data_IF_941170545119
#
_entry.id   IF_941170545119
#
_cell.length_a   1.000
_cell.length_b   1.000
_cell.length_c   1.000
_cell.angle_alpha   90.00
_cell.angle_beta   90.00
_cell.angle_gamma   90.00
#
_symmetry.space_group_name_H-M   'P 1'
#
loop_
_entity.id
_entity.type
_entity.pdbx_description
1 polymer ?
#
# COMPACT_ATOMS: atom_id res chain seq x y z
N UNK A 1 -28.95 -11.71 2.74
CA UNK A 1 -28.02 -12.56 1.25
C UNK A 1 -28.40 -13.65 0.30
N UNK A 2 -28.03 -13.22 -0.75
CA UNK A 2 -28.27 -14.71 -1.65
C UNK A 2 -27.13 -16.15 -1.16
N UNK A 3 -27.42 -17.13 -1.89
CA UNK A 3 -26.26 -17.78 -1.62
C UNK A 3 -24.93 -17.68 -2.23
N UNK A 4 -25.08 -17.17 -3.35
CA UNK A 4 -23.38 -16.66 -4.33
C UNK A 4 -23.07 -15.89 -3.34
N UNK A 5 -23.46 -15.20 -2.95
CA UNK A 5 -22.72 -13.48 -1.55
C UNK A 5 -22.13 -14.40 -0.43
N UNK A 6 -22.69 -15.53 0.08
CA UNK A 6 -21.84 -16.10 1.10
C UNK A 6 -20.76 -16.74 0.67
N UNK A 7 -20.86 -17.43 -0.55
CA UNK A 7 -19.90 -18.09 -0.84
C UNK A 7 -18.41 -17.23 -1.43
N UNK A 8 -19.32 -16.34 -1.86
CA UNK A 8 -18.16 -15.05 -2.60
C UNK A 8 -17.40 -14.47 -1.28
N UNK A 9 -18.06 -14.12 -0.25
CA UNK A 9 -17.35 -13.83 1.25
C UNK A 9 -16.71 -14.56 1.71
N UNK A 10 -17.05 -15.84 1.36
CA UNK A 10 -16.18 -16.75 2.43
C UNK A 10 -14.76 -17.26 0.76
N UNK A 11 -15.23 -17.36 0.10
CA UNK A 11 -13.44 -17.08 -1.02
C UNK A 11 -13.05 -16.26 -0.85
N UNK A 12 -13.45 -15.00 -0.58
CA UNK A 12 -12.43 -13.77 -0.71
C UNK A 12 -11.52 -13.73 0.54
N UNK A 13 -12.49 -14.47 2.07
CA UNK A 13 -11.66 -14.47 2.88
C UNK A 13 -10.86 -15.24 3.35
N UNK A 14 -10.77 -16.12 2.67
CA UNK A 14 -9.92 -17.48 2.24
C UNK A 14 -8.76 -16.69 1.21
N UNK A 15 -8.88 -15.92 0.34
CA UNK A 15 -7.74 -15.06 -0.60
C UNK A 15 -7.10 -14.38 0.59
N UNK A 16 -8.04 -13.70 1.57
CA UNK A 16 -7.13 -12.11 2.27
C UNK A 16 -6.37 -13.18 3.22
N UNK A 17 -6.57 -14.36 3.68
CA UNK A 17 -5.63 -15.26 4.69
C UNK A 17 -4.51 -15.44 4.02
N UNK A 18 -4.86 -15.78 2.76
CA UNK A 18 -3.96 -16.74 2.06
C UNK A 18 -2.88 -15.03 1.98
N UNK A 19 -3.44 -14.06 1.17
CA UNK A 19 -2.09 -12.62 1.57
C UNK A 19 -1.54 -12.55 2.70
N UNK A 20 -2.63 -12.30 3.09
CA UNK A 20 -1.79 -11.75 5.15
C UNK A 20 -0.25 -12.89 5.30
N UNK A 21 -0.98 -13.68 5.03
CA UNK A 21 0.50 -14.89 5.25
C UNK A 21 1.21 -15.03 4.36
N UNK A 22 1.47 -14.82 3.12
CA UNK A 22 2.20 -14.69 2.39
C UNK A 22 2.94 -13.19 2.69
N UNK A 23 2.53 -12.15 2.83
CA UNK A 23 3.28 -11.19 2.87
C UNK A 23 4.27 -11.48 4.63
N UNK A 24 3.13 -12.12 5.44
CA UNK A 24 4.66 -12.57 6.58
C UNK A 24 5.43 -13.06 6.54
N UNK A 25 5.57 -14.26 5.48
CA UNK A 25 6.30 -14.78 4.93
C UNK A 25 7.45 -14.10 3.98
N UNK A 26 7.12 -12.91 3.21
CA UNK A 26 8.01 -12.43 2.59
C UNK A 26 8.48 -11.31 3.67
N UNK A 27 8.04 -10.83 4.63
CA UNK A 27 8.37 -9.69 5.37
C UNK A 27 9.94 -10.67 6.16
N UNK A 28 9.60 -11.86 6.93
CA UNK A 28 10.56 -12.51 7.53
C UNK A 28 11.63 -12.64 6.74
N UNK A 29 11.84 -13.07 5.46
CA UNK A 29 12.44 -13.23 4.25
C UNK A 29 13.52 -12.26 4.08
N UNK A 30 13.25 -10.73 4.36
CA UNK A 30 13.44 -9.56 3.73
C UNK A 30 13.99 -9.11 5.33
N UNK A 31 13.63 -9.51 6.04
CA UNK A 31 14.81 -9.43 7.75
C UNK A 31 15.66 -10.24 8.05
N UNK A 32 15.86 -11.91 7.30
CA UNK A 32 16.46 -12.63 7.23
C UNK A 32 17.94 -11.89 5.97
N UNK A 33 17.34 -11.27 4.86
CA UNK A 33 18.10 -10.91 4.08
C UNK A 33 18.91 -9.60 4.38
N UNK A 34 18.40 -8.50 5.00
CA UNK A 34 18.42 -7.30 5.90
C UNK A 34 19.41 -7.67 6.57
N UNK A 35 19.43 -8.99 7.49
CA UNK A 35 20.41 -8.76 8.46
C UNK A 35 21.72 -9.69 8.23
N UNK A 36 21.78 -10.26 6.58
CA UNK A 36 23.37 -10.78 6.23
C UNK A 36 23.99 -9.68 5.96
N UNK A 37 22.70 -8.38 5.44
CA UNK A 37 24.47 -7.03 5.00
C UNK A 37 24.08 -6.13 5.63
N UNK A 38 23.35 -6.03 6.70
CA UNK A 38 23.20 -4.82 7.67
C UNK A 38 24.69 -5.89 8.57
N UNK A 39 25.47 -4.80 8.59
CA UNK A 39 26.49 -5.26 10.00
C UNK A 39 26.11 -4.78 11.63
N UNK A 40 25.24 -4.15 11.67
CA UNK A 40 24.37 -3.83 13.09
C UNK A 40 23.53 -4.55 13.37
N UNK A 41 23.60 -5.06 14.61
CA UNK A 41 22.78 -5.97 15.15
C UNK A 41 20.98 -4.59 15.48
N UNK A 42 20.47 -5.08 14.83
CA UNK A 42 19.01 -4.63 14.83
C UNK A 42 17.88 -5.51 15.40
N UNK A 43 16.97 -4.85 16.06
CA UNK A 43 15.90 -5.24 16.52
C UNK A 43 14.33 -5.22 15.34
N UNK A 44 13.78 -6.12 15.24
CA UNK A 44 12.54 -5.93 13.96
C UNK A 44 11.56 -5.83 14.87
N UNK A 45 11.01 -4.87 15.45
CA UNK A 45 9.48 -5.19 15.77
C UNK A 45 8.47 -5.34 14.71
N UNK A 46 7.65 -6.50 14.78
CA UNK A 46 6.76 -6.74 13.56
C UNK A 46 5.39 -6.53 14.34
N UNK A 47 5.52 -5.06 14.80
CA UNK A 47 3.76 -4.45 14.85
C UNK A 47 3.78 -3.49 13.35
N UNK A 48 4.48 -4.84 12.52
CA UNK A 48 4.08 -4.34 11.21
C UNK A 48 2.84 -4.35 10.66
N UNK A 49 2.86 -3.00 9.90
CA UNK A 49 1.70 -3.09 9.20
C UNK A 49 0.97 -3.99 8.04
N UNK A 50 0.52 -4.83 8.63
CA UNK A 50 -0.34 -5.79 7.37
C UNK A 50 -1.56 -5.66 7.42
N UNK A 51 -1.38 -4.75 6.25
CA UNK A 51 -2.97 -3.98 5.93
C UNK A 51 -3.79 -4.79 4.80
N UNK A 52 -4.70 -5.02 4.29
CA UNK A 52 -5.36 -5.63 3.58
C UNK A 52 -5.59 -4.33 2.63
N UNK A 53 -5.41 -4.11 1.61
CA UNK A 53 -6.74 -3.20 0.73
C UNK A 53 -7.27 -3.58 -0.60
N UNK A 54 -7.53 -4.70 -0.96
CA UNK A 54 -8.46 -5.79 -1.94
C UNK A 54 -9.38 -6.30 -0.91
N UNK A 55 -10.40 -6.31 -0.01
CA UNK A 55 -11.02 -7.19 1.06
C UNK A 55 -12.36 -6.41 1.34
N UNK A 56 -12.84 -7.53 1.63
CA UNK A 56 -14.24 -7.85 2.19
C UNK A 56 -14.63 -7.85 3.91
N UNK A 57 -15.13 -6.92 4.58
CA UNK A 57 -15.14 -7.24 5.76
C UNK A 57 -16.66 -6.70 6.21
N UNK A 58 -17.22 -7.98 7.57
CA UNK A 58 -18.20 -7.33 8.12
C UNK A 58 -17.79 -6.18 9.24
N UNK A 59 -18.61 -4.79 8.90
CA UNK A 59 -18.34 -3.66 10.19
C UNK A 59 -19.35 -3.61 10.43
N UNK A 60 -19.59 -2.28 11.51
CA UNK A 60 -20.42 -1.79 11.91
C UNK A 60 -19.94 0.13 12.11
N UNK A 61 -21.35 0.48 11.02
CA UNK A 61 -20.99 1.90 10.80
C UNK A 61 -22.43 2.64 10.63
N UNK A 62 -22.71 3.69 11.13
CA UNK A 62 -23.61 4.49 11.79
C UNK A 62 -24.66 3.60 12.23
N UNK A 63 -24.36 2.71 13.10
CA UNK A 63 -25.21 2.08 14.07
C UNK A 63 -25.86 0.47 13.05
N UNK A 64 -25.46 0.21 11.36
CA UNK A 64 -25.89 -0.77 11.07
C UNK A 64 -24.56 -1.57 10.88
N UNK A 65 -24.61 -3.39 10.81
CA UNK A 65 -23.85 -3.37 9.99
C UNK A 65 -23.67 -3.98 8.61
N UNK A 66 -22.74 -3.56 8.03
CA UNK A 66 -22.68 -3.62 6.37
C UNK A 66 -21.52 -4.20 6.36
N UNK A 67 -21.28 -4.76 5.07
CA UNK A 67 -20.05 -5.33 4.39
C UNK A 67 -19.41 -4.23 3.62
N UNK A 68 -18.34 -3.60 4.14
CA UNK A 68 -17.40 -2.81 3.42
C UNK A 68 -16.38 -3.76 2.59
N UNK A 69 -16.37 -3.25 1.41
CA UNK A 69 -15.68 -3.43 -0.14
C UNK A 69 -14.68 -2.39 -0.12
N UNK A 70 -12.77 -2.64 0.37
CA UNK A 70 -12.17 -2.12 -0.08
C UNK A 70 -11.20 -2.40 -1.07
N UNK A 71 -11.13 -1.88 -2.10
CA UNK A 71 -10.49 -1.82 -3.29
C UNK A 71 -9.75 -0.64 -3.64
N UNK A 72 -8.12 -0.20 -3.39
CA UNK A 72 -7.59 0.82 -3.70
C UNK A 72 -7.54 1.84 -2.15
N UNK A 73 -8.30 1.23 -1.03
CA UNK A 73 -8.50 1.65 0.40
C UNK A 73 -7.86 0.82 1.38
N UNK A 74 -7.24 1.13 2.40
CA UNK A 74 -7.30 0.22 3.67
C UNK A 74 -8.13 1.20 4.64
N UNK A 75 -8.22 0.06 5.63
CA UNK A 75 -8.98 0.18 7.03
C UNK A 75 -7.74 1.33 7.70
N UNK A 76 -8.60 2.53 8.51
CA UNK A 76 -8.15 3.50 9.09
C UNK A 76 -8.97 3.68 10.11
N UNK A 77 -9.15 3.01 11.14
CA UNK A 77 -10.01 3.00 12.64
C UNK A 77 -9.12 3.86 13.37
N UNK A 78 -9.41 4.34 14.34
CA UNK A 78 -9.23 4.93 15.35
C UNK A 78 -8.18 4.34 15.95
N UNK A 79 -6.29 5.00 15.92
CA UNK A 79 -5.36 4.19 16.21
C UNK A 79 -4.87 3.32 15.49
N UNK A 80 -5.18 3.04 14.71
CA UNK A 80 -5.15 1.91 13.83
C UNK A 80 -3.76 2.43 13.28
N UNK A 81 -2.46 1.67 13.02
CA UNK A 81 -1.38 1.93 11.94
C UNK A 81 -1.85 1.81 10.76
N UNK A 82 -0.98 2.02 9.79
CA UNK A 82 -1.50 1.56 8.20
C UNK A 82 0.17 2.38 7.54
N UNK A 83 0.42 1.88 6.08
CA UNK A 83 1.10 2.23 5.05
C UNK A 83 0.69 2.70 3.87
N UNK A 84 1.26 3.87 3.61
CA UNK A 84 0.61 4.50 2.26
C UNK A 84 2.00 4.46 1.53
N UNK A 85 2.01 3.58 0.70
CA UNK A 85 2.92 3.84 -0.24
C UNK A 85 3.24 4.58 -1.28
N UNK A 86 4.19 5.35 -1.71
CA UNK A 86 4.24 6.04 -3.16
C UNK A 86 4.98 5.21 -4.24
N UNK A 87 5.22 5.77 -5.33
CA UNK A 87 5.51 5.40 -6.52
C UNK A 87 7.21 5.29 -6.16
N UNK A 88 8.03 4.04 -7.10
CA UNK A 88 9.34 4.30 -7.36
C UNK A 88 10.03 5.55 -7.09
N UNK A 89 10.88 5.60 -5.77
CA UNK A 89 11.70 7.06 -5.33
C UNK A 89 10.64 7.78 -4.46
N UNK A 90 9.50 7.77 -4.74
CA UNK A 90 8.42 8.72 -4.31
C UNK A 90 8.63 8.63 -2.51
N UNK A 91 8.14 9.49 -1.51
CA UNK A 91 8.10 9.09 -0.16
C UNK A 91 7.07 7.92 -0.17
N UNK A 92 6.93 7.50 1.08
CA UNK A 92 5.90 6.39 1.60
C UNK A 92 5.56 6.68 3.09
N UNK A 93 4.62 6.74 3.63
CA UNK A 93 3.80 7.00 5.03
C UNK A 93 3.72 6.11 6.26
N UNK A 94 4.24 6.32 7.26
CA UNK A 94 3.45 5.42 8.30
C UNK A 94 2.38 6.09 8.77
N UNK A 95 1.25 5.67 8.76
CA UNK A 95 0.06 6.38 9.07
C UNK A 95 -0.92 5.64 10.35
N UNK A 96 -1.30 6.60 10.89
CA UNK A 96 -2.70 6.88 12.18
C UNK A 96 -3.96 7.11 12.07
N UNK A 97 -4.50 6.07 11.65
CA UNK A 97 -6.45 6.60 11.19
C UNK A 97 -6.88 6.95 12.61
N UNK A 98 -8.02 7.84 11.67
CA UNK A 98 -8.38 8.63 12.86
C UNK A 98 -9.66 8.56 12.98
N UNK A 99 -9.89 7.31 12.32
CA UNK A 99 -12.23 6.46 12.76
C UNK A 99 -12.65 7.81 11.86
N UNK A 100 -12.66 8.63 10.98
CA UNK A 100 -13.71 9.19 10.30
C UNK A 100 -14.51 8.22 9.74
N UNK A 101 -15.62 8.07 10.39
CA UNK A 101 -16.57 7.74 9.98
C UNK A 101 -17.47 8.24 8.23
N UNK A 102 -17.39 9.34 8.14
CA UNK A 102 -18.23 9.63 6.52
C UNK A 102 -16.92 8.62 6.02
N UNK A 103 -15.72 7.98 5.95
CA UNK A 103 -15.01 7.52 4.90
C UNK A 103 -15.26 6.02 5.67
N UNK A 104 -15.90 5.53 5.62
CA UNK A 104 -16.58 4.40 6.59
C UNK A 104 -15.20 3.42 7.16
N UNK A 105 -14.17 4.77 8.06
CA UNK A 105 -12.74 4.53 8.44
C UNK A 105 -12.06 3.99 7.57
N UNK A 106 -12.24 4.43 6.70
CA UNK A 106 -10.71 4.41 5.37
C UNK A 106 -10.22 5.53 4.87
N UNK A 107 -8.88 4.96 4.42
CA UNK A 107 -7.77 5.81 3.66
C UNK A 107 -7.17 5.44 2.70
N UNK A 108 -6.81 6.03 1.63
CA UNK A 108 -5.90 6.17 0.35
C UNK A 108 -4.97 4.35 0.55
N UNK A 109 -4.36 3.61 -0.15
CA UNK A 109 -4.14 2.85 -0.17
C UNK A 109 -2.62 2.75 -0.68
N UNK A 110 -2.22 3.82 -1.29
CA UNK A 110 -1.24 4.73 -1.92
C UNK A 110 -1.92 5.81 -3.00
N UNK A 111 -0.37 6.30 -3.77
CA UNK A 111 -0.77 7.50 -4.30
C UNK A 111 -1.94 7.26 -5.61
N UNK A 112 -1.87 6.04 -6.04
CA UNK A 112 -2.99 5.68 -6.67
C UNK A 112 -2.17 6.33 -8.41
N UNK A 113 -2.45 5.33 -9.17
CA UNK A 113 -1.97 5.75 -10.82
C UNK A 113 -2.81 7.46 -11.55
N UNK A 114 -2.04 8.05 -11.94
CA UNK A 114 -2.82 9.64 -12.65
C UNK A 114 -2.97 9.05 -14.04
N UNK A 115 -2.51 7.92 -14.45
CA UNK A 115 -2.76 6.94 -15.87
C UNK A 115 -2.67 5.47 -16.07
N UNK A 116 -3.45 4.92 -17.58
CA UNK A 116 -3.15 3.38 -17.29
C UNK A 116 -1.87 3.26 -17.29
N UNK A 117 -1.50 1.57 -17.48
CA UNK A 117 -0.09 0.84 -17.52
C UNK A 117 0.51 1.05 -19.09
N UNK A 118 -0.67 0.95 -20.56
CA UNK A 118 -0.74 0.94 -21.86
C UNK A 118 0.01 2.52 -21.82
N UNK A 119 -0.51 3.09 -21.61
CA UNK A 119 -0.38 4.90 -21.66
C UNK A 119 1.07 4.72 -21.19
N UNK A 120 1.13 4.65 -19.66
CA UNK A 120 2.46 4.98 -19.26
C UNK A 120 3.92 4.60 -20.06
N UNK A 121 3.40 3.10 -20.75
CA UNK A 121 4.17 2.59 -21.69
C UNK A 121 4.37 3.19 -22.80
N UNK A 122 3.94 4.66 -23.21
CA UNK A 122 3.70 5.10 -24.60
C UNK A 122 4.33 6.47 -24.79
N UNK A 123 4.01 6.80 -23.19
CA UNK A 123 4.36 7.88 -22.71
C UNK A 123 5.98 7.84 -22.15
N UNK A 124 6.56 7.81 -21.37
CA UNK A 124 7.96 7.36 -21.01
C UNK A 124 8.69 6.35 -21.59
N UNK A 125 10.05 6.57 -21.34
CA UNK A 125 10.91 6.35 -21.83
C UNK A 125 11.64 5.25 -20.97
N UNK A 126 12.90 4.23 -21.14
CA UNK A 126 13.65 4.34 -20.29
C UNK A 126 14.75 5.08 -19.53
N UNK A 127 14.84 6.44 -20.22
CA UNK A 127 15.52 7.09 -19.42
C UNK A 127 15.00 7.92 -18.65
N UNK A 128 13.68 8.03 -18.99
CA UNK A 128 12.95 9.00 -18.12
C UNK A 128 12.83 8.01 -16.85
N UNK A 129 12.42 6.59 -16.60
CA UNK A 129 12.29 5.93 -16.01
C UNK A 129 13.99 6.33 -14.61
N UNK A 130 14.65 6.37 -15.32
CA UNK A 130 16.38 6.29 -14.85
C UNK A 130 16.34 7.71 -14.00
N UNK A 131 15.73 8.38 -14.94
CA UNK A 131 15.83 10.25 -14.06
C UNK A 131 15.30 10.42 -12.87
N UNK A 132 13.89 9.15 -13.06
CA UNK A 132 12.84 9.67 -11.82
C UNK A 132 13.24 8.77 -10.26
N UNK A 133 14.31 7.96 -10.90
CA UNK A 133 14.28 6.79 -9.87
C UNK A 133 16.14 7.02 -9.58
N UNK A 134 16.75 7.99 -9.64
CA UNK A 134 17.76 8.33 -9.28
C UNK A 134 18.15 8.30 -7.84
N UNK A 135 19.41 7.61 -7.31
CA UNK A 135 19.48 7.43 -5.80
C UNK A 135 18.50 6.49 -5.45
N UNK A 136 17.44 5.89 -6.40
CA UNK A 136 17.14 4.63 -5.15
C UNK A 136 17.66 3.22 -6.22
N UNK A 137 17.50 1.84 -5.43
CA UNK A 137 18.04 0.96 -5.98
C UNK A 137 17.11 0.06 -6.39
N UNK A 138 16.71 -0.15 -8.05
CA UNK A 138 15.12 -0.63 -8.26
C UNK A 138 15.74 -0.92 -9.91
N UNK A 139 14.72 -2.10 -10.19
CA UNK A 139 14.89 -2.23 -11.80
C UNK A 139 14.78 -1.01 -12.34
N UNK A 140 15.66 -1.40 -13.36
CA UNK A 140 15.51 0.19 -14.55
C UNK A 140 15.82 -0.99 -15.95
N UNK A 141 14.65 -1.39 -16.16
CA UNK A 141 14.80 -2.19 -17.81
C UNK A 141 13.39 -1.77 -18.53
N UNK A 142 12.87 -2.17 -19.60
CA UNK A 142 11.74 -2.54 -19.98
C UNK A 142 10.27 -2.71 -19.56
N UNK A 143 10.47 -4.05 -18.55
CA UNK A 143 9.32 -4.46 -17.85
C UNK A 143 8.47 -3.00 -17.19
N UNK A 144 9.52 -2.20 -16.20
CA UNK A 144 8.98 -1.09 -15.25
C UNK A 144 8.75 -0.16 -15.89
N UNK A 145 8.73 0.44 -17.18
CA UNK A 145 8.45 1.53 -17.69
C UNK A 145 7.35 2.09 -16.95
N UNK A 146 5.99 1.47 -16.81
CA UNK A 146 4.99 1.49 -16.60
C UNK A 146 4.85 2.06 -15.10
N UNK A 147 5.84 1.56 -14.39
CA UNK A 147 6.11 2.11 -12.83
C UNK A 147 6.83 2.83 -12.82
N UNK A 148 6.94 3.93 -13.68
CA UNK A 148 7.60 5.15 -13.53
C UNK A 148 7.07 5.95 -12.63
N UNK A 149 7.39 7.29 -11.60
CA UNK A 149 6.91 7.96 -10.81
C UNK A 149 5.56 8.86 -11.23
N UNK A 150 6.16 9.46 -12.85
CA UNK A 150 5.36 10.31 -13.35
C UNK A 150 3.69 9.68 -13.69
N UNK A 151 3.60 8.11 -13.79
CA UNK A 151 2.24 7.99 -13.96
C UNK A 151 1.84 7.77 -12.88
N UNK A 152 2.08 7.75 -11.50
CA UNK A 152 1.42 8.27 -10.53
C UNK A 152 0.78 9.66 -9.97
N UNK A 153 -0.46 9.65 -9.12
CA UNK A 153 -0.32 11.08 -8.46
C UNK A 153 0.49 11.85 -7.38
N UNK A 154 0.82 12.72 -7.52
CA UNK A 154 1.69 12.79 -6.32
C UNK A 154 1.28 12.77 -4.66
N UNK A 155 2.37 12.39 -4.18
CA UNK A 155 2.32 11.05 -2.76
C UNK A 155 1.75 11.99 -1.76
N UNK A 156 2.01 13.37 -1.88
CA UNK A 156 2.41 14.30 -1.37
C UNK A 156 0.85 15.23 -1.34
N UNK A 157 -0.08 15.33 -2.10
CA UNK A 157 -1.03 16.17 -2.59
C UNK A 157 -2.45 14.89 -2.15
N UNK A 158 -2.03 13.50 -2.47
CA UNK A 158 -2.80 12.35 -2.02
C UNK A 158 -3.14 12.48 -0.66
N UNK A 159 -1.96 12.86 0.23
CA UNK A 159 -1.97 12.73 1.51
C UNK A 159 -2.30 14.30 2.06
N UNK A 160 -2.02 15.49 1.71
CA UNK A 160 -2.84 16.97 1.85
C UNK A 160 -4.64 16.46 1.93
N UNK A 161 -4.62 15.57 0.53
CA UNK A 161 -6.35 15.41 0.56
C UNK A 161 -7.20 14.65 1.47
N UNK A 162 -6.32 14.17 2.25
CA UNK A 162 -6.73 12.86 3.42
C UNK A 162 -6.80 13.64 4.69
N UNK A 163 -6.08 14.37 5.00
CA UNK A 163 -5.42 14.99 6.04
C UNK A 163 -6.59 14.76 7.70
N UNK A 164 -8.03 14.50 7.27
CA UNK A 164 -8.84 14.34 8.01
C UNK A 164 -9.27 12.76 8.20
N UNK A 165 -8.60 11.92 7.27
CA UNK A 165 -8.81 10.37 7.81
C UNK A 165 -7.22 9.95 8.65
N UNK A 166 -6.62 10.31 8.11
CA UNK A 166 -4.81 9.81 9.29
C UNK A 166 -4.21 11.24 9.39
N UNK A 167 -3.22 10.69 10.64
CA UNK A 167 -2.23 10.90 11.13
C UNK A 167 -0.82 10.54 10.35
N UNK A 168 0.27 11.71 10.04
CA UNK A 168 1.36 10.57 9.77
C UNK A 168 2.00 10.90 10.48
N UNK A 169 2.88 9.42 10.97
CA UNK A 169 3.51 8.87 12.07
C UNK A 169 4.64 9.21 11.38
N UNK A 170 5.18 8.43 10.30
CA UNK A 170 6.73 8.48 10.05
C UNK A 170 6.39 8.55 8.21
N UNK A 171 7.50 9.91 7.64
CA UNK A 171 7.97 10.18 6.59
C UNK A 171 8.74 9.08 6.18
N UNK A 172 8.63 8.14 4.95
CA UNK A 172 10.03 7.72 4.72
C UNK A 172 10.01 7.71 3.36
N UNK A 173 11.99 7.65 3.28
CA UNK A 173 12.40 7.93 1.90
C UNK A 173 12.63 6.26 1.49
N UNK A 174 12.45 6.04 0.31
CA UNK A 174 12.42 4.88 -0.53
C UNK A 174 14.01 5.30 -0.79
N UNK A 175 15.02 4.12 -0.70
CA UNK A 175 16.26 3.99 -1.20
C UNK A 175 16.37 2.54 -2.07
N UNK A 176 15.23 1.61 -1.69
CA UNK A 176 15.70 0.62 -2.52
C UNK A 176 14.30 -0.15 -2.08
N UNK A 177 13.68 -0.37 -4.09
CA UNK A 177 12.43 -0.79 -4.33
C UNK A 177 12.66 -1.73 -5.38
N UNK A 178 11.95 -2.98 -4.33
CA UNK A 178 11.76 -4.05 -4.97
C UNK A 178 10.66 -4.70 -6.09
N UNK A 179 10.75 -4.53 -7.39
CA UNK A 179 9.34 -5.08 -7.79
C UNK A 179 9.54 -6.20 -8.61
N UNK A 180 8.69 -7.00 -8.51
CA UNK A 180 8.64 -8.63 -9.20
C UNK A 180 7.91 -8.11 -10.79
#
# INVERSE_FOLDING_TARGET
GSRYFGDYVRAVGWAQRFAAINREVMMRRVIEAAKTVVRKNFQSHIEAVNCHHNYVQKETHFGEEVYVTRKGAVSAKAGQLGIIPGSMGARSYIVRGKGNAESFESCSHGAGRAMSRGEAKRRFTLADHRAATEGVECRKDKDVIDETPAAYKDIDAVMEAQRDLVDVVHTLKQVVCVKG
#
